data_IF_906434356816
#
_entry.id   IF_906434356816
#
_cell.length_a   1.000
_cell.length_b   1.000
_cell.length_c   1.000
_cell.angle_alpha   90.00
_cell.angle_beta   90.00
_cell.angle_gamma   90.00
#
_symmetry.space_group_name_H-M   'P 1'
#
loop_
_entity.id
_entity.type
_entity.pdbx_description
1 polymer ?
#
# COMPACT_ATOMS: atom_id res chain seq x y z
N UNK A 1 -2.22 22.29 -13.48
CA UNK A 1 -3.56 22.14 -12.70
C UNK A 1 -2.94 22.61 -11.27
N UNK A 2 -4.68 23.68 -11.09
CA UNK A 2 -4.11 24.55 -9.86
C UNK A 2 -4.72 23.37 -8.78
N UNK A 3 -3.89 23.55 -7.37
CA UNK A 3 -4.26 22.88 -6.49
C UNK A 3 -5.88 22.67 -5.85
N UNK A 4 -6.22 24.09 -6.66
CA UNK A 4 -7.83 23.64 -5.77
C UNK A 4 -8.47 23.15 -6.33
N UNK A 5 -8.36 22.79 -7.75
CA UNK A 5 -9.09 22.00 -8.45
C UNK A 5 -9.05 20.68 -8.79
N UNK A 6 -7.69 19.83 -8.40
CA UNK A 6 -7.52 18.68 -7.78
C UNK A 6 -8.07 18.50 -6.45
N UNK A 7 -8.37 19.34 -4.96
CA UNK A 7 -9.53 19.19 -4.52
C UNK A 7 -10.88 18.84 -4.56
N UNK A 8 -11.03 19.69 -5.98
CA UNK A 8 -12.61 19.71 -6.04
C UNK A 8 -13.24 18.87 -6.53
N UNK A 9 -12.30 17.91 -7.59
CA UNK A 9 -12.48 16.55 -7.94
C UNK A 9 -12.20 15.73 -7.12
N UNK A 10 -11.95 15.84 -5.85
CA UNK A 10 -11.15 14.52 -4.37
C UNK A 10 -12.57 14.59 -4.04
N UNK A 11 -12.39 15.41 -3.39
CA UNK A 11 -13.64 16.33 -2.42
C UNK A 11 -15.19 16.87 -2.57
N UNK A 12 -15.20 17.10 -3.65
CA UNK A 12 -16.44 17.60 -4.49
C UNK A 12 -17.90 17.54 -4.07
N UNK A 13 -17.82 15.89 -3.78
CA UNK A 13 -19.16 15.33 -3.27
C UNK A 13 -18.92 15.29 -1.78
N UNK A 14 -18.03 15.13 -0.95
CA UNK A 14 -17.67 14.98 0.38
C UNK A 14 -18.00 15.51 1.52
N UNK A 15 -19.18 15.77 2.29
CA UNK A 15 -19.85 16.81 2.65
C UNK A 15 -19.30 16.45 4.39
N UNK A 16 -18.27 16.35 4.75
CA UNK A 16 -17.34 16.14 6.01
C UNK A 16 -16.31 16.77 6.55
N UNK A 17 -15.79 16.76 7.59
CA UNK A 17 -14.82 17.45 8.32
C UNK A 17 -13.21 17.52 7.60
N UNK A 18 -12.47 17.92 6.97
CA UNK A 18 -11.16 18.49 6.37
C UNK A 18 -10.52 17.75 7.02
N UNK A 19 -10.60 17.42 8.34
CA UNK A 19 -9.15 16.84 9.38
C UNK A 19 -9.69 15.26 9.37
N UNK A 20 -10.95 14.70 8.82
CA UNK A 20 -10.87 13.44 8.72
C UNK A 20 -11.06 13.15 7.18
N UNK A 21 -11.36 13.66 6.14
CA UNK A 21 -10.85 13.75 4.64
C UNK A 21 -9.35 13.84 4.85
N UNK A 22 -8.82 14.17 5.49
CA UNK A 22 -7.24 14.36 5.29
C UNK A 22 -6.76 12.32 6.00
N UNK A 23 -7.15 12.55 7.20
CA UNK A 23 -6.97 11.10 7.98
C UNK A 23 -7.14 10.15 6.88
N UNK A 24 -8.59 10.14 6.26
CA UNK A 24 -9.00 9.24 5.36
C UNK A 24 -8.06 8.86 4.37
N UNK A 25 -7.49 9.84 3.47
CA UNK A 25 -5.98 9.99 2.64
C UNK A 25 -4.84 9.27 2.89
N UNK A 26 -4.35 9.73 4.22
CA UNK A 26 -3.62 9.03 4.87
C UNK A 26 -3.88 7.71 5.09
N UNK A 27 -4.80 7.28 5.55
CA UNK A 27 -4.77 5.91 5.53
C UNK A 27 -5.16 5.07 4.49
N UNK A 28 -5.55 5.86 3.26
CA UNK A 28 -5.70 4.92 2.28
C UNK A 28 -4.05 4.76 1.52
N UNK A 29 -3.41 5.85 1.71
CA UNK A 29 -1.88 6.25 1.38
C UNK A 29 -0.60 4.54 2.20
N UNK A 30 -1.51 5.04 3.45
CA UNK A 30 -0.23 3.51 4.66
C UNK A 30 -1.09 1.91 3.76
N UNK A 31 -2.06 1.94 3.92
CA UNK A 31 -2.51 0.70 3.54
C UNK A 31 -2.19 0.07 2.29
N UNK A 32 -2.01 0.87 1.51
CA UNK A 32 -2.06 0.81 0.17
C UNK A 32 -0.44 0.63 -0.27
N UNK A 33 0.16 1.18 0.65
CA UNK A 33 1.92 1.43 0.64
C UNK A 33 2.38 -0.16 1.52
N UNK A 34 1.67 -0.53 2.39
CA UNK A 34 1.76 -1.65 2.65
C UNK A 34 1.24 -2.95 2.20
N UNK A 35 0.09 -2.47 1.66
CA UNK A 35 -0.15 -3.69 0.57
C UNK A 35 0.76 -4.33 -0.56
N UNK A 36 1.29 -2.90 -1.46
CA UNK A 36 1.80 -3.05 -2.59
C UNK A 36 3.37 -3.58 -1.60
N UNK A 37 4.09 -4.11 -0.67
CA UNK A 37 4.90 -4.48 -0.43
C UNK A 37 5.33 -5.71 -0.47
N UNK A 38 4.25 -6.70 -0.19
CA UNK A 38 3.39 -8.27 -0.29
C UNK A 38 3.83 -8.76 -1.88
N UNK A 39 3.25 -8.29 -3.08
CA UNK A 39 4.26 -8.39 -4.45
C UNK A 39 5.71 -8.20 -4.71
N UNK A 40 5.74 -6.68 -4.68
CA UNK A 40 6.88 -6.32 -4.68
C UNK A 40 7.93 -7.34 -4.10
N UNK A 41 7.85 -7.70 -2.63
CA UNK A 41 8.56 -8.44 -2.56
C UNK A 41 8.75 -10.07 -2.69
N UNK A 42 7.63 -10.61 -3.53
CA UNK A 42 7.23 -11.77 -4.19
C UNK A 42 8.59 -11.85 -5.54
N UNK A 43 7.88 -10.54 -6.25
CA UNK A 43 8.90 -10.56 -7.53
C UNK A 43 10.29 -10.54 -7.13
N UNK A 44 10.54 -9.28 -5.74
CA UNK A 44 12.26 -9.80 -5.40
C UNK A 44 12.79 -10.87 -5.04
N UNK A 45 11.81 -11.65 -4.33
CA UNK A 45 12.72 -12.85 -3.91
C UNK A 45 12.43 -13.94 -4.96
N UNK A 46 11.79 -14.12 -5.98
CA UNK A 46 12.05 -15.07 -6.99
C UNK A 46 12.85 -14.46 -8.39
N UNK A 47 13.35 -13.39 -8.63
CA UNK A 47 14.20 -12.90 -9.66
C UNK A 47 15.87 -12.69 -8.78
N UNK A 48 15.69 -12.06 -7.48
CA UNK A 48 16.91 -11.42 -6.94
C UNK A 48 17.64 -12.53 -5.90
N UNK A 49 16.67 -13.58 -5.31
CA UNK A 49 17.52 -14.14 -4.48
C UNK A 49 17.93 -15.54 -5.11
N UNK A 50 19.06 -16.34 -4.93
CA UNK A 50 19.80 -17.35 -5.89
C UNK A 50 18.57 -18.79 -5.24
N UNK A 51 18.10 -19.57 -5.95
CA UNK A 51 17.01 -20.62 -5.03
C UNK A 51 15.56 -19.67 -4.90
N UNK A 52 15.29 -18.37 -5.01
CA UNK A 52 13.89 -18.12 -4.81
C UNK A 52 12.55 -18.85 -5.70
N UNK A 53 11.79 -19.67 -4.90
CA UNK A 53 11.11 -19.52 -5.91
C UNK A 53 9.81 -19.41 -4.80
N UNK A 54 8.56 -20.16 -5.78
CA UNK A 54 7.20 -19.78 -5.25
C UNK A 54 7.00 -20.14 -3.61
N UNK A 55 7.76 -21.34 -3.27
CA UNK A 55 7.38 -21.66 -2.09
C UNK A 55 8.51 -21.44 -0.90
N UNK A 56 9.89 -20.99 -1.22
CA UNK A 56 10.19 -20.11 -0.02
C UNK A 56 9.57 -18.14 -0.33
N UNK A 57 8.86 -17.75 -1.24
CA UNK A 57 8.36 -16.88 -0.98
C UNK A 57 7.08 -17.05 -0.04
N UNK A 58 6.21 -17.97 -0.31
CA UNK A 58 5.43 -18.96 0.88
C UNK A 58 6.07 -19.03 2.07
N UNK A 59 6.76 -19.47 2.22
CA UNK A 59 7.62 -19.24 3.93
C UNK A 59 7.99 -17.79 4.47
N UNK A 60 8.60 -17.26 3.74
CA UNK A 60 9.05 -16.12 3.85
C UNK A 60 8.15 -15.28 3.94
N UNK A 61 6.69 -15.27 3.89
CA UNK A 61 5.81 -14.21 3.97
C UNK A 61 4.99 -14.88 4.95
N UNK A 62 4.92 -16.14 5.28
CA UNK A 62 4.66 -16.97 6.57
C UNK A 62 5.23 -16.29 8.08
N UNK A 63 6.68 -16.05 7.64
CA UNK A 63 7.33 -15.75 8.56
C UNK A 63 7.10 -14.22 9.22
N UNK A 64 6.96 -13.37 7.89
CA UNK A 64 7.10 -11.59 7.88
C UNK A 64 5.61 -11.61 8.65
N UNK A 65 4.62 -12.20 8.59
CA UNK A 65 3.15 -12.37 8.87
C UNK A 65 2.89 -13.04 10.35
N UNK A 66 3.92 -13.62 10.63
CA UNK A 66 4.01 -14.52 12.26
C UNK A 66 4.73 -12.87 13.42
N UNK A 67 5.51 -12.61 12.42
CA UNK A 67 6.36 -11.27 13.83
C UNK A 67 5.58 -10.01 13.28
N UNK A 68 4.86 -9.91 12.72
CA UNK A 68 4.23 -8.27 12.38
C UNK A 68 3.12 -8.23 13.15
#
# INVERSE_FOLDING_TARGET
MKLGEIYKIFWGNFRGNKIVQVFTVSDLLILSGLGLTSPVFAVFITQQIIGGDVFVVGLASSIYAFFS
#
